data_IF_465064660859
#
_entry.id   IF_465064660859
#
_cell.length_a   1.000
_cell.length_b   1.000
_cell.length_c   1.000
_cell.angle_alpha   90.00
_cell.angle_beta   90.00
_cell.angle_gamma   90.00
#
_symmetry.space_group_name_H-M   'P 1'
#
loop_
_entity.id
_entity.type
_entity.pdbx_description
1 polymer ?
#
# COMPACT_ATOMS: atom_id res chain seq x y z
N UNK A 1 15.82 -19.58 -5.11
CA UNK A 1 15.16 -20.00 -5.97
C UNK A 1 14.25 -21.09 -6.15
N UNK A 2 12.80 -21.22 -5.83
CA UNK A 2 12.12 -22.41 -6.22
C UNK A 2 11.08 -22.99 -4.76
N UNK A 3 11.30 -21.54 -3.89
CA UNK A 3 10.68 -22.15 -2.06
C UNK A 3 9.22 -21.94 -2.38
N UNK A 4 8.64 -20.78 -3.88
CA UNK A 4 7.20 -21.46 -3.80
C UNK A 4 6.78 -21.76 -5.09
N UNK A 5 7.94 -22.97 -5.41
CA UNK A 5 7.13 -24.03 -5.94
C UNK A 5 6.64 -25.14 -5.81
N UNK A 6 5.68 -26.03 -6.48
CA UNK A 6 5.39 -27.26 -5.81
C UNK A 6 6.38 -28.19 -5.94
N UNK A 7 6.00 -29.15 -4.78
CA UNK A 7 7.37 -30.01 -4.46
C UNK A 7 7.54 -31.29 -5.84
N UNK A 8 6.43 -31.43 -6.69
CA UNK A 8 6.11 -32.20 -7.70
C UNK A 8 7.24 -31.51 -8.48
N UNK A 9 7.28 -30.59 -8.82
CA UNK A 9 7.74 -29.72 -9.68
C UNK A 9 9.45 -29.48 -9.17
N UNK A 10 9.90 -30.25 -8.13
CA UNK A 10 11.21 -30.04 -7.63
C UNK A 10 11.25 -28.56 -6.91
N UNK A 11 10.34 -27.86 -6.15
CA UNK A 11 9.98 -26.75 -5.68
C UNK A 11 10.03 -27.29 -3.88
N UNK A 12 9.93 -26.26 -2.68
CA UNK A 12 9.70 -26.13 -1.64
C UNK A 12 8.43 -26.77 -0.98
N UNK A 13 7.59 -26.11 -1.67
CA UNK A 13 6.26 -26.58 -1.72
C UNK A 13 5.43 -25.49 -0.70
N UNK A 14 5.79 -24.03 -0.53
CA UNK A 14 5.03 -23.35 -0.16
C UNK A 14 4.09 -22.36 -0.74
N UNK A 15 2.32 -22.09 -0.92
CA UNK A 15 1.75 -21.44 -1.61
C UNK A 15 2.26 -19.91 -1.78
N UNK A 16 2.76 -19.13 -0.94
CA UNK A 16 3.03 -17.74 -1.10
C UNK A 16 4.70 -17.28 -1.05
N UNK A 17 5.45 -16.41 -1.07
CA UNK A 17 6.46 -15.61 -0.77
C UNK A 17 5.81 -14.05 -0.03
N UNK A 18 6.84 -13.31 0.63
CA UNK A 18 7.16 -12.34 1.03
C UNK A 18 7.66 -11.37 -0.32
N UNK A 19 6.61 -10.41 -0.38
CA UNK A 19 7.34 -9.38 -1.16
C UNK A 19 8.79 -8.28 -0.39
N UNK A 20 9.44 -9.11 0.14
CA UNK A 20 10.20 -7.95 1.23
C UNK A 20 10.81 -6.67 0.43
N UNK A 21 10.71 -6.70 -0.78
CA UNK A 21 11.45 -5.29 -1.59
C UNK A 21 10.57 -4.20 -1.41
N UNK A 22 9.20 -4.25 -1.57
CA UNK A 22 8.36 -3.42 -1.27
C UNK A 22 8.88 -2.68 -0.41
N UNK A 23 8.66 -3.10 1.10
CA UNK A 23 8.58 -1.78 2.14
C UNK A 23 10.25 -1.19 2.30
N UNK A 24 10.72 -1.93 1.75
CA UNK A 24 12.39 -1.47 1.88
C UNK A 24 12.65 -0.28 0.64
N UNK A 25 11.69 -0.31 -0.51
CA UNK A 25 12.01 0.73 -1.42
C UNK A 25 11.15 1.80 -1.03
N UNK A 26 9.71 1.65 -0.23
CA UNK A 26 9.56 2.82 0.34
C UNK A 26 10.00 3.54 1.73
N UNK A 27 10.51 2.80 2.47
CA UNK A 27 11.49 3.55 3.60
C UNK A 27 12.86 4.20 2.71
N UNK A 28 13.44 3.62 1.78
CA UNK A 28 14.20 4.48 1.41
C UNK A 28 13.68 5.82 0.52
N UNK A 29 12.70 5.37 -0.21
CA UNK A 29 12.09 6.57 -0.87
C UNK A 29 11.70 8.02 0.08
N UNK A 30 11.26 7.56 1.25
CA UNK A 30 10.80 8.51 2.59
C UNK A 30 11.98 9.03 3.40
N UNK A 31 13.07 7.93 3.21
CA UNK A 31 14.05 8.88 4.15
C UNK A 31 15.39 9.65 3.07
N UNK A 32 15.67 8.88 2.16
CA UNK A 32 16.73 9.19 1.15
C UNK A 32 16.28 10.40 -0.15
N UNK A 33 14.98 10.37 -0.37
CA UNK A 33 14.73 10.42 -1.85
C UNK A 33 13.25 11.95 -1.72
N UNK A 34 13.45 13.34 -2.16
CA UNK A 34 12.76 14.24 -2.16
C UNK A 34 11.20 14.02 -2.89
N UNK A 35 10.02 14.33 -2.74
CA UNK A 35 9.09 13.92 -3.71
C UNK A 35 9.34 14.20 -5.15
N UNK A 36 9.68 15.40 -5.32
CA UNK A 36 10.09 15.70 -6.85
C UNK A 36 10.90 15.11 -7.53
N UNK A 37 11.34 13.81 -6.77
CA UNK A 37 12.40 12.96 -7.38
C UNK A 37 12.08 11.69 -7.17
N UNK A 38 10.99 11.77 -6.82
CA UNK A 38 10.25 9.93 -6.65
C UNK A 38 10.03 9.41 -9.18
N UNK A 39 11.05 8.38 -8.70
CA UNK A 39 10.97 7.85 -9.87
C UNK A 39 9.15 6.85 -9.96
N UNK A 40 8.56 7.47 -10.87
CA UNK A 40 7.86 6.37 -11.08
C UNK A 40 7.71 5.13 -11.79
N UNK A 41 9.08 5.50 -12.47
CA UNK A 41 9.32 3.96 -13.44
C UNK A 41 9.81 2.97 -11.54
N UNK A 42 10.70 3.37 -11.21
CA UNK A 42 10.83 2.27 -10.13
C UNK A 42 9.64 1.87 -8.94
N UNK A 43 8.98 3.12 -8.84
CA UNK A 43 7.59 2.28 -8.20
C UNK A 43 7.05 1.06 -8.91
N UNK A 44 6.99 1.43 -9.76
CA UNK A 44 6.41 0.27 -11.11
C UNK A 44 6.79 -0.50 -10.65
N UNK A 45 8.46 -0.94 -11.29
CA UNK A 45 9.31 -1.54 -11.12
C UNK A 45 9.20 -2.89 -9.54
N UNK A 46 9.32 -2.31 -8.30
CA UNK A 46 9.49 -2.61 -7.29
C UNK A 46 7.55 -3.44 -7.25
N UNK A 47 7.20 -3.44 -7.35
CA UNK A 47 5.65 -3.71 -7.53
C UNK A 47 5.48 -4.65 -8.48
N UNK A 48 5.97 -4.77 -9.46
CA UNK A 48 5.93 -5.93 -10.68
C UNK A 48 7.05 -7.00 -10.73
N UNK A 49 8.30 -5.82 -10.60
CA UNK A 49 9.70 -7.27 -10.63
C UNK A 49 9.11 -9.10 -9.69
N UNK A 50 8.13 -9.43 -9.59
CA UNK A 50 7.82 -10.43 -9.26
C UNK A 50 7.99 -11.68 -10.56
N UNK A 51 8.23 -13.19 -9.91
CA UNK A 51 8.02 -14.25 -11.09
C UNK A 51 6.99 -14.85 -11.53
N UNK A 52 6.45 -14.63 -12.57
CA UNK A 52 5.40 -15.47 -13.18
C UNK A 52 4.78 -16.52 -12.66
N UNK A 53 3.42 -16.65 -12.30
CA UNK A 53 3.57 -17.95 -11.01
C UNK A 53 3.74 -17.91 -10.18
N UNK A 54 4.73 -17.57 -9.67
CA UNK A 54 4.93 -17.50 -7.66
C UNK A 54 4.09 -16.25 -6.82
N UNK A 55 3.10 -16.91 -6.42
CA UNK A 55 2.36 -16.12 -5.73
C UNK A 55 3.04 -15.24 -4.43
N UNK A 56 2.61 -14.06 -4.37
CA UNK A 56 3.16 -12.81 -3.71
C UNK A 56 2.38 -12.32 -2.76
N UNK A 57 2.66 -11.79 -1.11
CA UNK A 57 2.10 -11.09 -0.41
C UNK A 57 2.82 -9.91 -0.92
N UNK A 58 2.08 -8.97 -1.29
CA UNK A 58 2.72 -7.21 -1.11
C UNK A 58 1.98 -6.73 0.53
N UNK A 59 3.17 -5.85 1.45
CA UNK A 59 2.59 -4.83 2.10
C UNK A 59 3.24 -4.10 1.91
N UNK A 60 3.18 -3.03 2.40
CA UNK A 60 3.95 -1.41 2.07
C UNK A 60 4.94 -0.82 3.39
N UNK A 61 4.68 -1.57 4.64
CA UNK A 61 5.53 -1.49 5.85
C UNK A 61 5.27 -3.06 6.26
N UNK A 62 6.37 -3.27 7.73
CA UNK A 62 6.16 -5.02 8.44
C UNK A 62 6.11 -4.12 9.47
N UNK A 63 6.33 -5.70 10.49
CA UNK A 63 6.17 -5.27 11.75
C UNK A 63 7.54 -4.73 12.23
N UNK A 64 8.91 -5.00 11.97
CA UNK A 64 9.82 -4.45 12.34
C UNK A 64 10.18 -3.16 12.04
N UNK A 65 9.51 -2.91 11.17
CA UNK A 65 9.30 -0.74 11.05
C UNK A 65 8.47 -0.61 12.03
N UNK A 66 7.62 -0.88 13.02
CA UNK A 66 6.95 -0.47 13.80
C UNK A 66 7.67 -1.04 15.37
N UNK A 67 8.75 -1.23 15.08
CA UNK A 67 9.78 -1.41 16.35
C UNK A 67 10.33 -0.79 16.63
N UNK A 68 10.73 -0.41 18.07
CA UNK A 68 11.96 0.69 19.02
C UNK A 68 13.33 0.57 17.77
N UNK A 69 13.48 1.65 16.99
CA UNK A 69 14.95 1.75 16.30
C UNK A 69 14.46 1.95 15.05
N UNK A 70 13.52 1.68 14.30
CA UNK A 70 13.01 2.55 12.92
C UNK A 70 11.70 3.15 12.87
N UNK A 71 10.95 3.20 12.37
CA UNK A 71 9.85 3.94 11.89
C UNK A 71 8.65 3.67 10.94
N UNK A 72 7.60 3.80 11.10
CA UNK A 72 6.27 2.93 10.61
C UNK A 72 6.35 4.49 9.01
N UNK A 73 5.71 3.83 8.28
CA UNK A 73 5.05 4.67 7.29
C UNK A 73 4.06 6.24 7.81
N UNK A 74 3.64 6.43 8.81
CA UNK A 74 2.82 7.15 9.36
C UNK A 74 3.88 7.94 9.76
N UNK A 75 5.04 7.36 10.56
CA UNK A 75 5.84 8.38 11.29
C UNK A 75 7.45 9.23 10.71
N UNK A 76 7.38 8.38 9.55
CA UNK A 76 8.14 9.22 8.49
C UNK A 76 7.77 10.32 7.43
N UNK A 77 6.06 9.80 7.39
CA UNK A 77 5.44 11.22 6.68
C UNK A 77 5.07 12.29 7.41
N UNK A 78 4.42 12.47 8.77
CA UNK A 78 4.07 13.12 9.37
C UNK A 78 4.87 13.18 10.80
N UNK A 79 5.95 12.56 11.36
CA UNK A 79 6.72 12.86 12.16
C UNK A 79 6.14 13.23 13.41
N UNK A 80 6.67 14.23 14.16
CA UNK A 80 5.94 14.75 16.18
C UNK A 80 4.89 15.69 15.49
N UNK A 81 4.85 16.31 14.09
CA UNK A 81 3.45 16.94 13.83
C UNK A 81 2.17 15.96 14.45
N UNK A 82 2.11 14.35 14.21
CA UNK A 82 1.17 13.79 14.37
C UNK A 82 0.30 13.77 16.01
N UNK A 83 1.31 14.41 16.76
CA UNK A 83 0.72 14.74 18.17
C UNK A 83 -0.20 15.89 18.40
N UNK A 84 0.02 17.10 17.49
CA UNK A 84 -0.56 18.13 17.32
C UNK A 84 -1.64 18.74 16.72
N UNK A 85 -1.49 18.10 15.47
CA UNK A 85 -1.91 18.39 13.99
C UNK A 85 -3.29 17.28 13.55
N UNK A 86 -2.97 15.92 14.26
CA UNK A 86 -4.00 15.18 13.41
C UNK A 86 -5.57 15.38 14.14
N UNK A 87 -5.93 16.15 14.74
CA UNK A 87 -7.53 16.52 14.79
C UNK A 87 -7.85 16.76 13.60
N UNK A 88 -9.28 16.65 13.19
CA UNK A 88 -9.83 17.17 11.92
C UNK A 88 -9.77 18.78 11.80
N UNK A 89 -9.28 19.72 12.47
CA UNK A 89 -10.08 21.45 12.43
C UNK A 89 -8.25 21.78 12.06
N UNK A 90 -7.43 21.42 12.48
CA UNK A 90 -6.25 21.79 12.13
C UNK A 90 -5.74 21.47 10.70
N UNK A 91 -4.73 22.52 10.70
CA UNK A 91 -4.51 22.77 9.07
C UNK A 91 -2.71 22.46 9.23
N UNK A 92 -2.27 21.48 8.74
CA UNK A 92 -0.65 21.25 8.86
C UNK A 92 -0.54 20.51 6.94
N UNK A 93 0.35 21.27 6.33
CA UNK A 93 0.95 20.75 5.01
C UNK A 93 1.76 19.27 5.13
N UNK A 94 2.22 19.18 6.31
CA UNK A 94 2.93 17.75 6.76
C UNK A 94 2.41 17.05 6.88
N UNK A 95 1.20 17.40 7.61
CA UNK A 95 -0.26 16.36 8.15
C UNK A 95 -1.13 15.66 6.80
N UNK A 96 -0.66 16.87 5.93
CA UNK A 96 -1.85 16.86 4.51
C UNK A 96 -1.17 15.88 3.67
N UNK A 97 -0.05 16.57 3.93
CA UNK A 97 0.98 15.28 2.85
C UNK A 97 0.89 13.85 3.11
N UNK A 98 1.26 13.60 4.31
CA UNK A 98 1.29 12.41 4.91
C UNK A 98 -0.36 11.52 4.78
N UNK A 99 -0.85 12.19 5.35
CA UNK A 99 -2.51 11.43 4.96
C UNK A 99 -2.67 11.10 3.34
N UNK A 100 -2.12 11.92 2.92
CA UNK A 100 -2.65 11.71 1.08
C UNK A 100 -1.40 10.28 0.62
N UNK A 101 0.00 10.45 1.26
CA UNK A 101 0.80 9.71 0.55
C UNK A 101 0.87 8.28 1.32
N UNK A 102 0.37 8.13 2.94
CA UNK A 102 0.12 7.03 3.71
C UNK A 102 -1.24 6.16 2.80
N UNK A 103 -2.38 6.66 2.17
CA UNK A 103 -3.11 6.28 1.61
C UNK A 103 -2.56 5.67 -0.35
N UNK A 104 -2.28 6.52 -0.50
CA UNK A 104 -1.42 6.51 -2.13
C UNK A 104 -0.99 4.98 -2.61
N UNK A 105 0.18 5.56 -1.23
CA UNK A 105 1.55 3.69 -1.46
C UNK A 105 0.92 3.34 -1.00
N UNK A 106 -0.02 2.46 0.11
CA UNK A 106 -0.84 1.99 0.18
C UNK A 106 -1.60 0.94 -0.65
N UNK A 107 -2.45 2.16 -1.51
CA UNK A 107 -3.78 1.45 -2.81
C UNK A 107 -3.30 1.09 -3.87
N UNK A 108 -1.28 1.86 -4.15
CA UNK A 108 -0.70 1.65 -4.92
C UNK A 108 0.08 -0.09 -4.59
N UNK A 109 0.38 -0.49 -3.26
CA UNK A 109 1.14 -1.92 -2.91
C UNK A 109 -0.29 -2.62 -2.80
N UNK A 110 -1.08 -2.55 -3.02
CA UNK A 110 -2.66 -3.69 -2.41
C UNK A 110 -2.99 -3.83 -4.16
N UNK A 111 -3.13 -2.60 -4.84
CA UNK A 111 -3.60 -2.77 -6.33
C UNK A 111 -2.60 -3.41 -7.43
N UNK A 112 -1.42 -3.11 -7.16
CA UNK A 112 -0.32 -3.84 -8.14
C UNK A 112 0.73 -4.70 -7.69
N UNK A 113 1.15 -4.70 -6.22
CA UNK A 113 2.07 -5.23 -5.90
C UNK A 113 2.20 -6.88 -5.85
N UNK A 114 1.13 -7.73 -5.82
CA UNK A 114 1.18 -9.09 -5.52
C UNK A 114 -0.33 -9.87 -5.78
N UNK A 115 -0.62 -11.06 -5.23
CA UNK A 115 -1.57 -11.91 -5.28
C UNK A 115 -2.00 -12.07 -3.65
N UNK A 116 -1.63 -11.26 -2.78
CA UNK A 116 -2.45 -11.29 -1.50
C UNK A 116 -1.58 -10.07 -0.42
N UNK A 117 -2.63 -9.31 0.27
CA UNK A 117 -2.09 -8.09 0.76
C UNK A 117 -1.56 -8.39 2.63
N UNK A 118 -0.40 -8.10 2.95
CA UNK A 118 -0.58 -8.00 4.58
C UNK A 118 -0.63 -6.56 4.87
N UNK A 119 -1.68 -6.22 6.07
CA UNK A 119 -0.80 -5.02 6.92
C UNK A 119 -0.52 -5.35 8.53
N UNK A 120 -0.09 -5.15 9.06
CA UNK A 120 0.43 -5.16 10.78
C UNK A 120 -0.40 -4.71 11.41
N UNK A 121 -1.13 -4.75 12.39
CA UNK A 121 -2.02 -4.24 13.25
C UNK A 121 -1.27 -2.66 13.53
N UNK A 122 -2.63 -1.94 13.73
CA UNK A 122 -2.18 -0.51 13.54
C UNK A 122 -1.87 0.22 12.36
N UNK A 123 -1.15 0.02 11.53
CA UNK A 123 -0.86 0.35 10.89
C UNK A 123 -1.78 0.89 9.40
N UNK A 124 -2.96 -0.05 9.50
CA UNK A 124 -4.02 0.61 8.98
C UNK A 124 -4.75 1.70 9.35
N UNK A 125 -4.42 2.33 10.43
CA UNK A 125 -4.96 3.91 10.60
C UNK A 125 -3.65 4.82 11.03
N UNK A 126 -2.36 4.12 10.73
CA UNK A 126 -1.15 4.90 10.74
C UNK A 126 -0.85 5.24 11.96
N UNK A 127 -1.25 4.18 12.66
CA UNK A 127 -0.77 4.59 14.55
C UNK A 127 0.66 4.75 14.71
N UNK A 128 0.73 6.47 15.62
CA UNK A 128 1.95 6.77 15.94
C UNK A 128 2.48 6.25 16.34
N UNK A 129 3.87 6.48 17.05
CA UNK A 129 5.10 5.78 17.85
C UNK A 129 5.27 4.75 17.44
N UNK A 130 5.95 3.69 18.18
CA UNK A 130 6.60 2.73 17.80
C UNK A 130 6.14 1.60 19.08
N UNK A 131 6.09 0.29 18.66
CA UNK A 131 6.44 -1.08 19.53
C UNK A 131 7.74 -0.69 20.18
N UNK A 132 7.88 -1.35 21.61
CA UNK A 132 8.84 -1.35 22.74
C UNK A 132 8.38 -2.26 23.33
N UNK A 133 8.86 -3.63 23.69
CA UNK A 133 8.67 -4.61 24.73
C UNK A 133 9.12 -4.54 25.77
N UNK A 134 8.44 -4.69 27.05
CA UNK A 134 9.63 -4.81 28.39
C UNK A 134 10.81 -5.38 28.46
N UNK A 135 11.64 -4.50 28.45
CA UNK A 135 13.55 -5.24 28.71
C UNK A 135 13.80 -4.25 29.08
N UNK A 136 15.04 -4.87 29.89
CA UNK A 136 15.91 -4.23 31.22
C UNK A 136 16.65 -2.97 30.40
N UNK A 137 16.75 -2.74 29.49
CA UNK A 137 16.77 -1.18 28.82
C UNK A 137 15.71 0.06 29.05
N UNK A 138 14.75 -0.11 29.09
CA UNK A 138 13.38 0.42 28.99
C UNK A 138 12.71 0.33 30.74
N UNK A 139 13.32 -0.64 31.31
CA UNK A 139 12.69 -0.41 32.64
C UNK A 139 11.49 -1.46 33.01
N UNK A 140 11.67 -2.33 32.19
CA UNK A 140 10.45 -3.52 31.75
C UNK A 140 9.21 -2.37 31.70
N UNK A 141 9.01 -1.67 30.98
CA UNK A 141 7.61 -0.64 30.67
C UNK A 141 7.01 -1.33 29.60
N UNK A 142 6.04 -1.36 29.60
CA UNK A 142 4.82 -1.98 28.82
C UNK A 142 4.17 -0.32 27.82
N UNK A 143 4.47 0.57 28.32
CA UNK A 143 4.26 1.88 27.72
C UNK A 143 4.39 2.13 26.06
N UNK A 144 4.93 1.14 25.70
CA UNK A 144 4.75 1.23 24.23
C UNK A 144 4.59 -0.12 23.71
N UNK A 145 4.48 -1.26 24.44
CA UNK A 145 3.84 -2.41 24.17
C UNK A 145 2.21 -2.61 24.34
N UNK A 146 1.75 -1.54 23.36
CA UNK A 146 0.43 -1.23 23.02
C UNK A 146 0.03 -1.25 21.59
N UNK A 147 -1.21 -1.02 21.41
CA UNK A 147 -1.69 0.02 20.62
C UNK A 147 -2.94 0.73 20.70
N UNK A 148 -3.08 1.73 20.53
CA UNK A 148 -3.78 2.88 20.95
C UNK A 148 -5.32 2.73 20.04
N UNK A 149 -6.36 1.94 20.13
CA UNK A 149 -6.91 1.72 19.09
C UNK A 149 -8.23 3.21 19.11
N UNK A 150 -8.38 3.69 20.66
CA UNK A 150 -9.00 5.22 20.69
C UNK A 150 -8.91 6.17 19.50
N UNK A 151 -7.51 6.08 19.39
CA UNK A 151 -6.94 6.74 18.34
C UNK A 151 -7.72 6.91 16.94
N UNK A 152 -8.11 5.73 16.61
CA UNK A 152 -8.57 5.06 15.32
C UNK A 152 -10.30 5.08 15.36
N UNK A 153 -10.82 4.95 16.39
CA UNK A 153 -12.48 4.45 17.25
C UNK A 153 -12.74 6.50 16.96
N UNK A 154 -11.93 7.62 17.18
CA UNK A 154 -12.34 8.94 17.57
C UNK A 154 -12.59 9.90 16.41
N UNK A 155 -13.53 10.00 15.88
CA UNK A 155 -13.90 10.65 14.91
C UNK A 155 -13.78 11.90 14.69
N UNK A 156 -13.25 12.64 16.18
CA UNK A 156 -12.90 14.41 16.17
C UNK A 156 -11.12 13.85 15.73
N UNK A 157 -10.03 12.83 15.71
CA UNK A 157 -9.22 12.59 14.94
C UNK A 157 -9.21 11.99 13.30
N UNK A 158 -7.93 12.56 12.96
CA UNK A 158 -7.71 11.98 11.35
C UNK A 158 -7.12 10.69 11.22
N UNK A 159 -6.89 9.93 11.98
CA UNK A 159 -6.88 8.73 12.21
C UNK A 159 -7.79 7.38 11.63
N UNK A 160 -8.78 8.15 12.13
CA UNK A 160 -10.41 7.32 11.77
C UNK A 160 -10.39 7.35 9.64
N UNK A 161 -10.00 8.61 9.60
CA UNK A 161 -10.20 8.85 8.39
C UNK A 161 -9.21 7.85 7.29
N UNK A 162 -8.10 7.37 8.13
CA UNK A 162 -7.05 6.05 7.36
C UNK A 162 -7.33 5.41 7.59
N UNK A 163 -8.68 4.90 8.75
CA UNK A 163 -8.87 3.55 8.74
C UNK A 163 -10.15 3.19 8.29
N UNK A 164 -10.61 4.29 7.62
CA UNK A 164 -11.97 4.24 6.72
C UNK A 164 -11.56 4.13 5.35
N UNK A 165 -9.99 4.42 4.93
CA UNK A 165 -10.17 4.63 3.30
C UNK A 165 -9.37 2.56 3.35
N UNK A 166 -8.29 2.74 4.55
CA UNK A 166 -8.26 1.23 4.55
C UNK A 166 -9.82 0.16 4.46
N UNK A 167 -10.62 0.50 4.83
CA UNK A 167 -11.28 -0.63 5.10
C UNK A 167 -12.20 0.09 3.11
N UNK A 168 -12.38 0.88 2.60
CA UNK A 168 -12.92 1.05 1.66
C UNK A 168 -11.88 0.53 0.12
N UNK A 169 -10.65 0.73 0.58
CA UNK A 169 -9.63 -0.02 -0.12
C UNK A 169 -9.51 -1.80 -0.27
N UNK A 170 -10.09 -2.29 0.58
CA UNK A 170 -10.19 -3.35 1.40
C UNK A 170 -11.75 -3.89 -0.13
N UNK A 171 -12.44 -2.99 0.68
CA UNK A 171 -13.68 -3.58 -0.08
C UNK A 171 -13.62 -3.95 -1.30
N UNK A 172 -12.64 -2.47 -2.07
CA UNK A 172 -12.63 -2.41 -3.39
C UNK A 172 -11.87 -3.81 -3.91
N UNK A 173 -11.29 -4.22 -3.67
CA UNK A 173 -9.88 -5.05 -3.75
C UNK A 173 -10.74 -6.16 -3.51
N UNK A 174 -11.65 -6.37 -2.75
CA UNK A 174 -12.42 -7.73 -2.88
C UNK A 174 -12.94 -8.05 -3.76
N UNK A 175 -14.53 -6.99 -3.96
CA UNK A 175 -15.50 -6.74 -4.92
C UNK A 175 -14.88 -6.68 -6.29
N UNK A 176 -14.09 -6.47 -6.72
CA UNK A 176 -13.24 -6.35 -8.42
C UNK A 176 -12.35 -7.90 -8.39
N UNK A 177 -12.10 -8.20 -7.17
CA UNK A 177 -11.42 -9.57 -7.05
C UNK A 177 -10.18 -9.31 -7.72
N UNK A 178 -9.39 -8.01 -7.20
CA UNK A 178 -8.03 -7.62 -7.64
C UNK A 178 -7.30 -8.27 -7.55
N UNK A 179 -6.57 -9.08 -6.29
CA UNK A 179 -5.35 -9.80 -6.05
C UNK A 179 -5.85 -10.84 -6.70
N UNK A 180 -7.34 -11.37 -7.40
CA UNK A 180 -6.89 -12.65 -8.24
C UNK A 180 -6.75 -12.77 -9.32
N UNK A 181 -6.73 -11.79 -10.40
CA UNK A 181 -6.62 -11.54 -11.61
C UNK A 181 -5.48 -11.29 -12.40
N UNK A 182 -4.25 -11.62 -10.99
CA UNK A 182 -2.94 -11.52 -11.64
C UNK A 182 -2.26 -10.60 -11.88
N UNK A 183 -1.28 -10.23 -12.75
CA UNK A 183 -1.03 -8.81 -12.88
C UNK A 183 -1.32 -7.16 -13.40
N UNK A 184 -1.06 -6.25 -12.86
CA UNK A 184 -1.77 -5.06 -13.55
C UNK A 184 -1.18 -5.16 -14.74
N UNK A 185 -1.49 -4.59 -15.92
CA UNK A 185 -1.32 -3.75 -17.15
C UNK A 185 -1.01 -2.24 -16.72
N UNK A 186 0.26 -1.86 -17.43
CA UNK A 186 0.93 -0.85 -17.18
C UNK A 186 -0.22 0.06 -18.51
N UNK A 187 -0.51 0.98 -18.43
CA UNK A 187 -0.88 1.86 -19.35
C UNK A 187 -0.05 3.34 -19.67
N UNK A 188 0.16 3.96 -18.62
CA UNK A 188 1.05 5.20 -18.98
C UNK A 188 1.78 5.35 -17.58
N UNK A 189 2.69 5.82 -18.02
CA UNK A 189 3.93 6.29 -17.16
C UNK A 189 4.62 7.75 -17.36
N UNK A 190 4.15 8.77 -17.02
CA UNK A 190 4.03 10.16 -16.93
C UNK A 190 5.05 10.90 -16.35
N UNK A 191 6.27 11.12 -16.50
CA UNK A 191 7.36 11.39 -15.65
C UNK A 191 7.53 12.75 -15.72
N UNK A 192 6.77 13.69 -16.75
CA UNK A 192 7.08 14.94 -16.16
C UNK A 192 5.72 15.04 -15.53
N UNK A 193 4.91 14.84 -15.44
CA UNK A 193 3.78 15.16 -14.57
C UNK A 193 3.78 14.29 -13.33
N UNK A 194 4.47 13.68 -13.20
CA UNK A 194 4.73 12.24 -12.41
C UNK A 194 3.49 11.41 -12.11
N UNK A 195 2.63 11.13 -12.88
CA UNK A 195 1.26 10.20 -12.79
C UNK A 195 1.23 9.46 -13.69
N UNK A 196 1.18 8.23 -12.76
CA UNK A 196 0.96 6.76 -13.35
C UNK A 196 -0.18 6.27 -13.41
N UNK A 197 -0.56 5.32 -14.77
CA UNK A 197 -2.38 4.79 -14.89
C UNK A 197 -1.90 3.24 -15.15
N UNK A 198 -2.68 2.71 -14.64
CA UNK A 198 -2.45 0.88 -15.09
C UNK A 198 -4.21 0.36 -14.92
N UNK A 199 -4.29 -0.19 -15.46
CA UNK A 199 -5.18 -1.48 -15.14
C UNK A 199 -5.13 -2.67 -14.16
N UNK A 200 -5.89 -3.15 -13.50
CA UNK A 200 -5.88 -4.26 -12.64
C UNK A 200 -7.34 -5.21 -13.08
N UNK A 201 -7.51 -6.42 -13.06
CA UNK A 201 -9.14 -6.55 -13.08
C UNK A 201 -10.20 -5.32 -14.27
N UNK A 202 -11.19 -5.17 -13.90
CA UNK A 202 -12.11 -4.32 -14.77
C UNK A 202 -11.56 -2.74 -13.93
N UNK A 203 -10.82 -2.75 -13.38
CA UNK A 203 -10.53 -1.26 -12.72
C UNK A 203 -9.45 -0.30 -13.49
N UNK A 204 -9.52 1.05 -13.61
CA UNK A 204 -8.62 1.90 -13.97
C UNK A 204 -7.95 2.67 -12.23
N UNK A 205 -6.67 2.23 -12.08
CA UNK A 205 -6.22 3.18 -11.29
C UNK A 205 -5.35 4.57 -11.91
N UNK A 206 -5.15 5.96 -11.18
CA UNK A 206 -4.38 7.06 -11.72
C UNK A 206 -4.30 7.22 -10.07
N UNK A 207 -2.47 7.23 -10.44
CA UNK A 207 -2.05 7.75 -9.35
C UNK A 207 -1.04 8.89 -9.98
N UNK A 208 -1.25 10.21 -9.09
CA UNK A 208 -0.37 11.53 -9.47
C UNK A 208 0.09 11.96 -8.40
N UNK A 209 1.91 11.61 -8.24
CA UNK A 209 2.71 11.59 -7.18
C UNK A 209 3.02 13.27 -7.25
N UNK A 210 2.64 13.71 -8.28
CA UNK A 210 3.25 15.39 -8.36
C UNK A 210 3.30 16.24 -6.77
N UNK A 211 4.12 16.46 -5.89
CA UNK A 211 3.78 17.17 -4.36
C UNK A 211 3.12 18.74 -4.76
N UNK A 212 2.95 19.18 -6.09
CA UNK A 212 2.45 20.86 -5.96
C UNK A 212 1.11 20.94 -7.29
N UNK A 213 1.14 20.09 -8.14
CA UNK A 213 0.67 20.44 -9.26
C UNK A 213 -0.82 19.37 -9.23
N UNK A 214 -1.76 20.10 -9.92
CA UNK A 214 -3.32 19.55 -10.30
C UNK A 214 -3.18 19.11 -11.90
N UNK A 215 -3.66 18.26 -12.40
CA UNK A 215 -3.79 18.34 -13.96
C UNK A 215 -5.06 17.99 -14.49
N UNK A 216 -5.72 19.04 -14.84
CA UNK A 216 -7.04 19.42 -14.98
C UNK A 216 -7.20 18.59 -16.55
N UNK A 217 -7.99 17.88 -17.04
CA UNK A 217 -8.30 17.51 -18.27
C UNK A 217 -7.16 16.56 -18.83
N UNK A 218 -6.75 15.64 -17.60
CA UNK A 218 -5.58 14.54 -17.76
C UNK A 218 -6.15 13.63 -19.07
N UNK A 219 -5.82 13.17 -19.67
CA UNK A 219 -6.03 11.63 -20.92
C UNK A 219 -5.42 10.97 -20.22
N UNK A 220 -6.10 10.17 -20.11
CA UNK A 220 -5.62 8.40 -19.53
C UNK A 220 -6.14 7.33 -20.73
N UNK A 221 -5.09 6.90 -21.20
CA UNK A 221 -5.34 5.76 -21.69
C UNK A 221 -6.14 4.46 -21.02
N UNK A 222 -7.26 3.89 -22.03
CA UNK A 222 -8.11 2.75 -20.86
C UNK A 222 -7.97 1.30 -22.08
N UNK A 223 -7.81 0.65 -21.33
CA UNK A 223 -8.04 -0.91 -22.36
C UNK A 223 -9.33 -1.03 -22.20
N UNK A 224 -9.64 -1.66 -23.36
CA UNK A 224 -11.29 -2.25 -23.68
C UNK A 224 -11.06 -3.48 -23.68
N UNK A 225 -11.46 -4.43 -22.39
CA UNK A 225 -11.52 -5.92 -22.85
C UNK A 225 -12.88 -6.17 -23.57
N UNK A 226 -13.36 -6.79 -24.60
CA UNK A 226 -14.66 -6.98 -24.99
C UNK A 226 -15.36 -8.07 -23.82
N UNK A 227 -16.62 -8.06 -23.85
CA UNK A 227 -17.11 -8.64 -22.78
C UNK A 227 -17.40 -10.01 -24.10
N UNK A 228 -16.78 -10.91 -24.28
CA UNK A 228 -17.49 -12.49 -24.91
C UNK A 228 -18.44 -12.64 -23.67
N UNK A 229 -19.75 -12.17 -24.73
CA UNK A 229 -21.11 -13.24 -23.95
C UNK A 229 -20.77 -14.44 -23.73
N UNK A 230 -21.11 -14.86 -22.25
CA UNK A 230 -20.97 -16.28 -22.31
C UNK A 230 -22.64 -16.53 -22.87
N UNK A 231 -21.83 -17.77 -23.79
CA UNK A 231 -23.16 -18.16 -24.89
C UNK A 231 -23.56 -18.88 -23.39
N UNK A 232 -25.26 -18.82 -23.46
CA UNK A 232 -25.97 -19.77 -22.61
C UNK A 232 -26.02 -20.78 -23.62
N UNK A 233 -25.45 -21.95 -23.33
CA UNK A 233 -26.08 -22.72 -23.98
C UNK A 233 -27.45 -23.17 -23.75
N UNK A 234 -28.12 -23.91 -24.53
CA UNK A 234 -29.65 -24.16 -23.95
C UNK A 234 -29.63 -25.42 -23.91
N UNK A 235 -29.86 -25.52 -22.49
CA UNK A 235 -30.67 -27.37 -22.18
C UNK A 235 -31.23 -27.64 -22.95
N UNK A 236 -30.60 -29.04 -23.76
CA UNK A 236 -31.63 -29.65 -24.43
C UNK A 236 -31.60 -31.16 -23.73
N UNK A 237 -33.51 -31.10 -24.06
CA UNK A 237 -33.96 -32.01 -23.70
C UNK A 237 -33.70 -32.85 -21.77
#
# INVERSE_FOLDING_TARGET
PGIAVPTADGGVGFDYRLGMAIPDFWIRQLKEVPDEKWDIHAIWHVLTDRLPGIKTVAYAESHDQALVGDQTLAFRLMGKEMYEHMDRASQSPVIDRGMALHKMIRLVTISAGGDAYLNFMGNEFGHPEWIDFPREGNGWSYAYARRQWSLADNGLLRYAQLGEFDRAMIALVKKYGILRDGYPYNLQMDTQNQTMAFSHGDLLFVFNWHPSASIPNYEVRVRFRAVTARSSRPTSA
#
